data_IF_298841142930
#
_entry.id   IF_298841142930
#
_cell.length_a   1.000
_cell.length_b   1.000
_cell.length_c   1.000
_cell.angle_alpha   90.00
_cell.angle_beta   90.00
_cell.angle_gamma   90.00
#
_symmetry.space_group_name_H-M   'P 1'
#
loop_
_entity.id
_entity.type
_entity.pdbx_description
1 polymer ?
#
# COMPACT_ATOMS: atom_id res chain seq x y z
N UNK A 1 24.76 -39.92 -69.50
CA UNK A 1 24.87 -40.76 -70.14
C UNK A 1 24.66 -42.22 -69.29
N UNK A 2 23.51 -42.74 -69.18
CA UNK A 2 23.01 -43.76 -68.62
C UNK A 2 22.61 -43.84 -66.82
N UNK A 3 21.20 -44.42 -66.79
CA UNK A 3 20.80 -45.48 -66.79
C UNK A 3 21.76 -46.46 -66.39
N UNK A 4 20.98 -47.81 -65.03
CA UNK A 4 19.47 -47.58 -64.86
C UNK A 4 19.64 -49.47 -63.95
N UNK A 5 19.19 -49.53 -62.86
CA UNK A 5 18.38 -50.79 -62.50
C UNK A 5 18.21 -51.02 -61.64
N UNK A 6 16.89 -51.01 -60.62
CA UNK A 6 15.93 -51.67 -60.48
C UNK A 6 15.85 -53.16 -60.16
N UNK A 7 14.79 -52.87 -58.51
CA UNK A 7 13.84 -53.81 -58.36
C UNK A 7 13.09 -53.58 -57.25
N UNK A 8 11.74 -53.70 -57.12
CA UNK A 8 10.84 -54.59 -56.92
C UNK A 8 10.55 -54.47 -54.98
N UNK A 9 9.25 -54.44 -54.38
CA UNK A 9 8.23 -54.52 -54.83
C UNK A 9 6.76 -54.33 -53.96
N UNK A 10 5.44 -53.92 -54.07
CA UNK A 10 4.25 -54.06 -53.41
C UNK A 10 4.34 -53.78 -52.12
N UNK A 11 3.21 -53.41 -51.39
CA UNK A 11 2.07 -52.75 -52.02
C UNK A 11 1.31 -52.42 -50.41
N UNK A 12 0.13 -51.39 -50.64
CA UNK A 12 -1.12 -51.59 -49.60
C UNK A 12 -1.32 -51.46 -48.48
N UNK A 13 -1.85 -50.00 -47.61
CA UNK A 13 -3.16 -50.58 -47.38
C UNK A 13 -3.96 -48.91 -46.68
N UNK A 14 -4.62 -48.36 -47.53
CA UNK A 14 -5.68 -47.10 -46.80
C UNK A 14 -6.03 -47.45 -45.23
N UNK A 15 -5.63 -46.74 -44.69
CA UNK A 15 -6.61 -46.64 -42.86
C UNK A 15 -6.89 -45.49 -42.60
N UNK A 16 -8.22 -45.53 -42.81
CA UNK A 16 -9.26 -44.48 -42.44
C UNK A 16 -9.10 -44.15 -40.72
N UNK A 17 -9.12 -42.94 -40.67
CA UNK A 17 -9.23 -42.73 -38.90
C UNK A 17 -10.76 -43.01 -38.01
N UNK A 18 -10.89 -43.46 -37.29
CA UNK A 18 -12.01 -43.33 -36.32
C UNK A 18 -12.11 -42.30 -35.78
N UNK A 19 -13.58 -41.84 -35.35
CA UNK A 19 -13.68 -40.89 -34.77
C UNK A 19 -13.85 -40.72 -33.60
N UNK A 20 -12.99 -39.77 -32.97
CA UNK A 20 -13.02 -39.06 -31.57
C UNK A 20 -14.19 -38.94 -31.12
N UNK A 21 -14.71 -39.50 -30.12
CA UNK A 21 -15.75 -38.99 -29.09
C UNK A 21 -15.16 -37.59 -28.19
N UNK A 22 -16.06 -36.87 -28.86
CA UNK A 22 -16.31 -35.02 -28.37
C UNK A 22 -16.30 -35.53 -27.19
N UNK A 23 -15.16 -35.01 -26.22
CA UNK A 23 -15.47 -34.66 -24.92
C UNK A 23 -15.87 -33.25 -24.78
N UNK A 24 -17.11 -33.52 -23.75
CA UNK A 24 -17.78 -32.01 -23.84
C UNK A 24 -16.43 -31.05 -22.76
N UNK A 25 -16.06 -30.14 -24.30
CA UNK A 25 -16.13 -28.67 -23.26
C UNK A 25 -17.05 -28.06 -22.91
N UNK A 26 -16.37 -28.03 -21.63
CA UNK A 26 -17.54 -27.25 -20.40
C UNK A 26 -16.58 -25.55 -21.27
N UNK A 27 -17.47 -24.75 -21.33
CA UNK A 27 -16.06 -23.44 -21.51
C UNK A 27 -15.73 -22.89 -20.65
N UNK A 28 -14.40 -23.22 -20.23
CA UNK A 28 -13.48 -22.32 -19.49
C UNK A 28 -13.33 -20.94 -19.54
N UNK A 29 -14.52 -20.27 -19.02
CA UNK A 29 -14.79 -19.10 -18.81
C UNK A 29 -13.81 -18.81 -16.92
N UNK A 30 -12.81 -18.46 -17.84
CA UNK A 30 -11.59 -17.76 -16.75
C UNK A 30 -12.76 -17.24 -15.49
N UNK A 31 -12.36 -18.22 -14.41
CA UNK A 31 -12.62 -17.34 -12.53
C UNK A 31 -12.36 -16.09 -12.30
N UNK A 32 -13.53 -15.37 -12.16
CA UNK A 32 -13.36 -13.81 -11.37
C UNK A 32 -11.97 -14.17 -10.28
N UNK A 33 -11.05 -12.78 -10.97
CA UNK A 33 -10.12 -12.14 -9.66
C UNK A 33 -11.34 -11.48 -8.34
N UNK A 34 -11.32 -11.93 -7.11
CA UNK A 34 -11.67 -11.61 -6.36
C UNK A 34 -10.95 -10.44 -5.65
N UNK A 35 -11.54 -9.09 -5.35
CA UNK A 35 -11.49 -7.67 -4.79
C UNK A 35 -12.38 -7.82 -3.31
N UNK A 36 -11.75 -7.78 -2.79
CA UNK A 36 -12.29 -7.06 -1.05
C UNK A 36 -11.39 -6.24 -0.68
N UNK A 37 -12.48 -5.22 -0.26
CA UNK A 37 -12.21 -3.62 0.27
C UNK A 37 -12.36 -2.39 -0.69
N UNK A 38 -13.56 -1.69 -0.73
CA UNK A 38 -13.54 -0.51 -1.59
C UNK A 38 -13.01 0.72 -1.24
N UNK A 39 -12.12 0.61 -0.39
CA UNK A 39 -11.73 1.98 0.23
C UNK A 39 -10.88 3.23 -0.66
N UNK A 40 -10.53 4.21 -0.21
CA UNK A 40 -9.73 5.03 -0.67
C UNK A 40 -8.89 4.49 -1.72
N UNK A 41 -7.94 3.50 -1.59
CA UNK A 41 -7.16 2.39 -2.56
C UNK A 41 -7.70 1.61 -3.31
N UNK A 42 -8.94 0.68 -2.44
CA UNK A 42 -9.16 0.20 -3.14
C UNK A 42 -10.29 -0.29 -4.26
N UNK A 43 -10.92 0.96 -4.08
CA UNK A 43 -11.80 1.67 -5.36
C UNK A 43 -10.81 1.90 -6.96
N UNK A 44 -9.97 1.99 -7.02
CA UNK A 44 -9.62 3.28 -8.04
C UNK A 44 -8.65 2.09 -8.30
N UNK A 45 -7.68 1.07 -7.53
CA UNK A 45 -7.23 -0.16 -8.23
C UNK A 45 -8.04 -1.22 -9.29
N UNK A 46 -9.65 -1.74 -8.46
CA UNK A 46 -10.29 -2.55 -8.89
C UNK A 46 -10.90 -2.04 -10.26
N UNK A 47 -11.17 -0.52 -9.99
CA UNK A 47 -11.78 0.10 -11.28
C UNK A 47 -10.55 -0.15 -12.68
N UNK A 48 -9.59 -0.37 -12.57
CA UNK A 48 -8.55 -0.61 -13.40
C UNK A 48 -8.54 -1.82 -14.01
N UNK A 49 -8.64 -2.71 -13.23
CA UNK A 49 -8.44 -4.07 -13.46
C UNK A 49 -10.22 -4.72 -13.92
N UNK A 50 -11.19 -3.77 -13.72
CA UNK A 50 -12.65 -3.63 -14.65
C UNK A 50 -12.51 -3.43 -15.89
N UNK A 51 -12.11 -2.18 -15.69
CA UNK A 51 -11.56 -1.29 -17.13
C UNK A 51 -10.49 -2.12 -18.11
N UNK A 52 -9.78 -2.42 -17.82
CA UNK A 52 -8.79 -3.86 -18.35
C UNK A 52 -9.37 -5.45 -18.86
N UNK A 53 -10.98 -5.22 -18.49
CA UNK A 53 -11.67 -6.46 -19.63
C UNK A 53 -11.29 -7.43 -17.95
N UNK A 54 -10.58 -7.55 -16.60
CA UNK A 54 -10.34 -8.65 -15.84
C UNK A 54 -11.83 -9.07 -15.16
N UNK A 55 -12.22 -9.88 -15.89
CA UNK A 55 -13.37 -10.71 -15.02
C UNK A 55 -13.21 -10.51 -13.32
N UNK A 56 -13.66 -9.41 -12.84
CA UNK A 56 -14.03 -9.29 -11.71
C UNK A 56 -15.17 -9.16 -10.69
N UNK A 57 -15.09 -9.85 -9.06
CA UNK A 57 -15.94 -10.13 -7.95
C UNK A 57 -15.37 -9.48 -7.11
N UNK A 58 -16.39 -8.40 -6.60
CA UNK A 58 -15.96 -7.22 -6.00
C UNK A 58 -17.26 -7.51 -4.57
N UNK A 59 -16.05 -7.19 -3.49
CA UNK A 59 -17.11 -6.90 -2.26
C UNK A 59 -16.35 -5.95 -1.45
N UNK A 60 -17.76 -5.13 -0.83
CA UNK A 60 -17.22 -4.15 0.72
C UNK A 60 -18.13 -4.50 1.80
N UNK A 61 -17.86 -3.89 2.74
CA UNK A 61 -19.00 -4.44 3.96
C UNK A 61 -19.53 -3.22 3.69
N UNK A 62 -19.57 -2.30 3.03
CA UNK A 62 -20.51 -1.22 3.09
C UNK A 62 -20.90 -1.63 1.08
N UNK A 63 -22.37 -2.29 0.98
CA UNK A 63 -22.24 -2.06 -0.89
C UNK A 63 -22.64 -1.18 -1.31
N UNK A 64 -22.67 0.04 -0.76
CA UNK A 64 -22.84 1.42 -1.75
C UNK A 64 -21.55 1.38 -2.54
N UNK A 65 -20.59 1.50 -2.03
CA UNK A 65 -19.29 1.54 -2.82
C UNK A 65 -19.06 0.27 -3.68
N UNK A 66 -19.97 -0.48 -4.07
CA UNK A 66 -19.57 -1.47 -5.12
C UNK A 66 -20.20 -0.96 -6.19
N UNK A 67 -21.11 0.32 -6.27
CA UNK A 67 -21.63 1.14 -7.21
C UNK A 67 -20.83 0.95 -8.78
N UNK A 68 -19.70 2.39 -8.20
CA UNK A 68 -19.46 2.29 -9.31
C UNK A 68 -18.21 0.88 -10.25
N UNK A 69 -18.28 0.21 -9.36
CA UNK A 69 -17.32 -1.31 -9.89
C UNK A 69 -18.67 -2.13 -11.05
N UNK A 70 -19.89 -2.06 -10.00
CA UNK A 70 -20.88 -2.52 -11.20
C UNK A 70 -20.94 -1.82 -12.15
N UNK A 71 -21.01 -0.38 -12.55
CA UNK A 71 -21.09 -0.02 -13.22
C UNK A 71 -19.88 -0.07 -15.08
N UNK A 72 -18.48 -0.28 -14.08
CA UNK A 72 -17.35 -0.76 -14.56
C UNK A 72 -17.13 -2.28 -14.97
N UNK A 73 -19.00 -2.46 -15.06
CA UNK A 73 -18.38 -4.49 -15.50
C UNK A 73 -18.36 -5.41 -14.44
N UNK A 74 -17.52 -4.79 -13.09
CA UNK A 74 -17.60 -5.85 -12.11
C UNK A 74 -18.86 -6.98 -11.79
N UNK A 75 -18.51 -8.03 -11.62
CA UNK A 75 -19.87 -8.92 -10.44
C UNK A 75 -19.63 -8.24 -9.29
N UNK A 76 -20.82 -8.16 -8.37
CA UNK A 76 -21.02 -7.94 -6.71
C UNK A 76 -21.33 -9.00 -6.52
N UNK A 77 -20.59 -9.50 -5.22
CA UNK A 77 -20.61 -10.34 -3.99
C UNK A 77 -21.39 -10.24 -3.20
N UNK A 78 -22.15 -10.77 -2.49
CA UNK A 78 -23.27 -10.78 -1.73
C UNK A 78 -22.85 -10.84 -0.51
N UNK A 79 -21.41 -11.71 -0.10
CA UNK A 79 -20.77 -11.52 0.84
C UNK A 79 -19.43 -11.41 0.69
N UNK A 80 -18.43 -11.60 1.62
CA UNK A 80 -16.97 -11.92 1.30
C UNK A 80 -16.73 -13.46 1.26
N UNK A 81 -17.72 -14.46 1.64
CA UNK A 81 -17.66 -15.96 1.81
C UNK A 81 -17.80 -16.13 0.39
N UNK A 82 -18.79 -15.24 -0.60
CA UNK A 82 -19.14 -15.72 -2.09
C UNK A 82 -18.21 -15.58 -3.00
N UNK A 83 -17.57 -14.57 -2.34
CA UNK A 83 -15.95 -14.57 -3.22
C UNK A 83 -15.04 -15.36 -3.49
N UNK A 84 -14.88 -15.88 -1.78
CA UNK A 84 -13.55 -16.62 -1.89
C UNK A 84 -14.59 -17.92 -2.11
N UNK A 85 -16.02 -18.45 -2.42
CA UNK A 85 -16.50 -19.28 -3.26
C UNK A 85 -16.21 -19.20 -4.37
N UNK A 86 -16.15 -17.85 -5.45
CA UNK A 86 -16.09 -17.95 -6.74
C UNK A 86 -14.84 -17.85 -7.72
N UNK A 87 -13.63 -17.26 -6.37
CA UNK A 87 -12.49 -16.17 -7.00
C UNK A 87 -11.31 -17.36 -6.56
N UNK A 88 -10.69 -17.90 -7.57
CA UNK A 88 -9.10 -18.40 -7.20
C UNK A 88 -7.90 -17.84 -6.42
N UNK A 89 -7.85 -16.21 -6.63
CA UNK A 89 -7.13 -15.19 -6.54
C UNK A 89 -7.90 -14.25 -5.79
N UNK A 90 -7.32 -13.91 -4.42
CA UNK A 90 -9.06 -12.59 -4.06
C UNK A 90 -7.46 -11.62 -2.97
N UNK A 91 -7.40 -10.87 -3.73
CA UNK A 91 -7.20 -9.31 -3.38
C UNK A 91 -7.73 -8.68 -1.82
N UNK A 92 -6.78 -8.28 -0.72
CA UNK A 92 -7.93 -7.85 0.26
C UNK A 92 -7.25 -6.60 0.49
N UNK A 93 -7.78 -5.13 0.24
CA UNK A 93 -6.99 -3.87 0.18
C UNK A 93 -8.33 -3.41 1.42
N UNK A 94 -7.57 -3.59 2.80
CA UNK A 94 -8.72 -3.56 3.72
C UNK A 94 -7.38 -2.41 4.69
N UNK A 95 -7.87 -1.97 5.93
CA UNK A 95 -7.55 -0.67 6.70
C UNK A 95 -6.74 -1.66 8.04
N UNK A 96 -6.82 -2.30 8.44
CA UNK A 96 -5.85 -3.18 9.62
C UNK A 96 -6.06 -4.73 8.97
N UNK A 97 -5.31 -5.29 10.08
CA UNK A 97 -5.24 -6.71 10.46
C UNK A 97 -6.34 -7.37 11.02
N UNK A 98 -7.52 -6.45 11.89
CA UNK A 98 -8.91 -6.95 12.20
C UNK A 98 -9.63 -7.16 10.92
N UNK A 99 -9.74 -6.25 10.06
CA UNK A 99 -10.87 -6.07 9.04
C UNK A 99 -10.30 -7.27 8.36
N UNK A 100 -9.00 -8.07 8.05
CA UNK A 100 -8.39 -9.12 7.30
C UNK A 100 -9.11 -9.87 7.63
N UNK A 101 -8.62 -10.56 9.53
CA UNK A 101 -8.71 -11.70 10.28
C UNK A 101 -10.41 -11.99 10.22
N UNK A 102 -11.86 -11.04 10.04
CA UNK A 102 -13.20 -10.95 9.88
C UNK A 102 -13.20 -11.26 8.62
N UNK A 103 -12.47 -10.46 7.84
CA UNK A 103 -13.21 -10.82 6.23
C UNK A 103 -12.82 -12.19 6.12
N UNK A 104 -11.72 -13.11 6.48
CA UNK A 104 -10.87 -14.14 6.60
C UNK A 104 -11.52 -15.31 7.39
N UNK A 105 -12.05 -14.96 8.29
CA UNK A 105 -12.60 -16.00 9.31
C UNK A 105 -11.68 -16.47 9.71
N UNK A 106 -10.50 -15.81 10.55
CA UNK A 106 -9.05 -16.54 10.64
C UNK A 106 -9.43 -17.23 12.11
N UNK A 107 -9.94 -16.70 12.76
CA UNK A 107 -10.32 -17.74 14.01
C UNK A 107 -11.40 -18.14 14.16
N UNK A 108 -12.24 -18.37 13.03
CA UNK A 108 -13.30 -18.78 13.34
C UNK A 108 -13.75 -20.42 12.13
N UNK A 109 -14.59 -21.21 12.12
CA UNK A 109 -14.97 -22.26 11.91
C UNK A 109 -14.61 -21.73 9.97
N UNK A 110 -14.79 -21.04 9.57
CA UNK A 110 -15.03 -20.77 8.11
C UNK A 110 -13.55 -20.63 7.36
N UNK A 111 -12.64 -20.49 8.32
CA UNK A 111 -11.34 -20.25 7.42
C UNK A 111 -10.68 -20.86 6.63
N UNK A 112 -10.60 -22.35 7.24
CA UNK A 112 -10.08 -23.44 5.67
C UNK A 112 -10.90 -23.26 4.56
N UNK A 113 -12.95 -23.22 4.46
CA UNK A 113 -13.19 -23.18 3.29
C UNK A 113 -12.92 -21.86 2.69
N UNK A 114 -12.53 -20.81 3.07
CA UNK A 114 -12.48 -19.51 2.64
C UNK A 114 -11.06 -19.34 1.87
N UNK A 115 -9.73 -20.37 2.36
CA UNK A 115 -8.48 -19.56 1.91
C UNK A 115 -7.79 -21.38 1.44
N UNK A 116 -8.45 -22.19 1.83
CA UNK A 116 -8.20 -23.71 1.06
C UNK A 116 -8.06 -23.84 -0.48
N UNK A 117 -6.96 -23.61 -1.49
CA UNK A 117 -7.09 -24.25 -2.68
C UNK A 117 -6.62 -22.97 -3.28
N UNK A 118 -6.95 -21.42 -2.87
CA UNK A 118 -7.10 -20.37 -3.12
C UNK A 118 -5.44 -19.74 -2.95
N UNK A 119 -5.20 -18.41 -3.49
CA UNK A 119 -4.23 -17.13 -3.06
C UNK A 119 -4.85 -16.03 -2.90
N UNK A 120 -4.28 -15.78 -1.17
CA UNK A 120 -4.75 -14.77 -0.73
C UNK A 120 -4.11 -13.86 -1.22
N UNK A 121 -3.88 -12.47 -1.75
CA UNK A 121 -3.03 -11.47 -1.78
C UNK A 121 -3.40 -10.10 -0.82
N UNK A 122 -2.65 -10.16 0.05
CA UNK A 122 -2.69 -9.18 1.28
C UNK A 122 -1.93 -8.00 0.67
N UNK A 123 -2.82 -6.64 0.09
CA UNK A 123 -2.59 -5.43 -0.28
C UNK A 123 -2.10 -4.36 0.79
N UNK A 124 -3.10 -4.42 1.77
CA UNK A 124 -3.27 -3.58 3.24
C UNK A 124 -1.79 -3.42 3.67
N UNK A 125 -1.15 -2.41 4.47
CA UNK A 125 -0.24 -2.13 5.19
C UNK A 125 -0.55 -2.92 6.86
N UNK A 126 -0.13 -3.74 6.76
CA UNK A 126 -0.31 -3.99 8.37
C UNK A 126 1.06 -4.62 8.77
N UNK A 127 1.35 -5.19 10.58
CA UNK A 127 2.90 -5.67 10.50
C UNK A 127 3.32 -6.41 10.18
N UNK A 128 5.22 -6.92 9.63
CA UNK A 128 5.53 -7.74 9.02
C UNK A 128 5.46 -8.92 10.32
N UNK A 129 4.68 -8.93 11.32
CA UNK A 129 4.88 -10.40 12.77
C UNK A 129 3.21 -10.64 11.65
N UNK A 130 2.25 -9.71 11.48
CA UNK A 130 0.72 -10.42 11.60
C UNK A 130 0.61 -10.86 9.79
N UNK A 131 1.17 -9.99 8.94
CA UNK A 131 1.79 -10.93 7.58
C UNK A 131 2.56 -12.63 7.52
N UNK A 132 3.39 -12.91 8.52
CA UNK A 132 4.31 -13.61 8.75
C UNK A 132 3.28 -14.82 9.48
N UNK A 133 2.33 -14.25 10.16
CA UNK A 133 1.28 -15.17 11.19
C UNK A 133 -0.14 -15.41 10.03
N UNK A 134 0.07 -14.70 9.28
CA UNK A 134 -1.29 -14.98 8.37
C UNK A 134 -0.75 -16.04 7.36
N UNK A 135 0.70 -16.43 6.44
CA UNK A 135 0.67 -16.74 5.88
C UNK A 135 0.92 -18.29 6.54
N UNK A 136 1.44 -18.55 7.38
CA UNK A 136 1.47 -19.91 8.35
C UNK A 136 0.23 -20.30 8.46
N UNK A 137 -0.73 -19.38 8.72
CA UNK A 137 -2.42 -20.27 8.95
C UNK A 137 -3.08 -20.37 7.37
N UNK A 138 -2.73 -19.92 6.77
CA UNK A 138 -3.07 -20.26 5.16
C UNK A 138 -2.79 -21.15 4.51
N UNK A 139 -1.55 -21.26 4.78
CA UNK A 139 -0.53 -22.59 4.38
C UNK A 139 -1.21 -23.54 5.17
N UNK A 140 -1.63 -23.61 6.59
CA UNK A 140 -1.31 -24.70 6.89
C UNK A 140 -2.67 -25.26 6.93
N UNK A 141 -4.23 -25.10 6.31
CA UNK A 141 -4.57 -25.46 5.98
C UNK A 141 -5.11 -25.41 4.46
N UNK A 142 -3.52 -25.56 3.74
CA UNK A 142 -3.64 -26.12 2.33
C UNK A 142 -3.96 -24.74 0.77
N UNK A 143 -4.17 -23.54 1.57
CA UNK A 143 -4.44 -22.34 0.87
C UNK A 143 -2.62 -21.62 0.33
N UNK A 144 -2.78 -20.72 -0.40
CA UNK A 144 -1.37 -19.65 -0.74
C UNK A 144 -1.65 -18.49 -0.34
N UNK A 145 -0.74 -17.82 -0.09
CA UNK A 145 -0.65 -16.24 0.49
C UNK A 145 0.95 -15.92 -0.42
N UNK A 146 -0.02 -14.81 -0.62
CA UNK A 146 1.53 -13.18 -1.21
C UNK A 146 1.07 -12.12 -0.38
N UNK A 147 1.71 -11.33 -0.15
CA UNK A 147 1.93 -9.93 -0.04
C UNK A 147 2.14 -8.98 -1.28
N UNK A 148 1.13 -8.02 -1.62
CA UNK A 148 1.31 -6.67 -2.70
C UNK A 148 1.19 -5.53 -2.24
N UNK A 149 1.62 -5.06 -0.92
CA UNK A 149 1.58 -3.57 -0.90
C UNK A 149 2.01 -2.97 -1.59
N UNK A 150 1.84 -1.91 -1.79
CA UNK A 150 1.72 -0.66 -3.30
C UNK A 150 2.37 0.91 -2.84
N UNK A 151 3.31 1.23 -3.87
CA UNK A 151 3.67 2.32 -3.35
C UNK A 151 2.80 3.82 -4.67
N UNK A 152 2.54 4.67 -4.09
CA UNK A 152 1.61 5.47 -4.45
C UNK A 152 0.49 6.04 -4.08
N UNK A 153 0.27 7.19 -3.85
CA UNK A 153 -1.28 7.34 -3.59
C UNK A 153 -2.57 7.21 -4.37
N UNK A 154 -3.44 7.91 -4.46
CA UNK A 154 -5.06 8.16 -4.99
C UNK A 154 -4.49 8.26 -6.20
N UNK A 155 -3.95 9.15 -6.40
CA UNK A 155 -3.88 9.58 -8.49
C UNK A 155 -3.10 8.51 -8.93
N UNK A 156 -1.83 8.10 -8.15
CA UNK A 156 -0.93 6.60 -8.84
C UNK A 156 -2.13 5.55 -9.16
N UNK A 157 -3.17 5.27 -8.08
CA UNK A 157 -4.03 4.30 -7.95
C UNK A 157 -5.00 4.31 -9.30
N UNK A 158 -5.58 5.67 -9.42
CA UNK A 158 -6.13 6.49 -10.35
C UNK A 158 -5.90 6.01 -11.66
N UNK A 159 -4.72 6.30 -11.99
CA UNK A 159 -3.77 6.13 -13.36
C UNK A 159 -3.14 4.67 -13.24
N UNK A 160 -3.56 3.75 -12.15
CA UNK A 160 -2.96 2.82 -12.96
C UNK A 160 -1.47 2.49 -12.38
N UNK A 161 -0.79 3.25 -11.83
CA UNK A 161 0.97 3.94 -12.18
C UNK A 161 0.84 3.74 -10.18
N UNK A 162 0.86 2.53 -9.80
CA UNK A 162 1.62 2.27 -8.52
C UNK A 162 2.37 1.46 -8.88
N UNK A 163 3.13 1.07 -7.64
CA UNK A 163 4.88 0.38 -7.81
C UNK A 163 4.12 -0.60 -6.38
N UNK A 164 3.87 -2.30 -6.81
CA UNK A 164 3.74 -2.93 -6.50
C UNK A 164 4.82 -3.82 -5.79
N UNK A 165 4.71 -3.74 -4.48
CA UNK A 165 6.06 -4.82 -3.67
C UNK A 165 5.28 -6.09 -3.61
N UNK A 166 6.54 -7.19 -4.18
CA UNK A 166 5.33 -8.73 -4.36
C UNK A 166 6.11 -9.70 -3.79
N UNK A 167 5.32 -10.30 -2.60
CA UNK A 167 6.38 -11.32 -2.04
C UNK A 167 5.64 -12.43 -1.64
N UNK A 168 6.20 -13.77 -1.57
CA UNK A 168 5.57 -15.17 -1.57
C UNK A 168 6.05 -16.17 -2.24
N UNK A 169 5.63 -17.27 -2.25
CA UNK A 169 6.56 -18.72 -2.45
C UNK A 169 6.56 -18.41 -4.31
N UNK A 170 7.72 -18.73 -5.26
CA UNK A 170 7.48 -18.54 -6.73
C UNK A 170 6.32 -18.86 -7.40
N UNK A 171 5.60 -19.86 -7.24
CA UNK A 171 4.16 -20.63 -7.45
C UNK A 171 3.33 -19.25 -7.50
N UNK A 172 3.45 -19.02 -6.23
CA UNK A 172 2.08 -18.05 -6.19
C UNK A 172 2.44 -16.55 -6.79
N UNK A 173 3.41 -16.23 -6.82
CA UNK A 173 4.33 -15.00 -7.17
C UNK A 173 4.43 -14.93 -8.96
N UNK A 174 4.40 -16.30 -9.31
CA UNK A 174 4.57 -16.15 -10.76
C UNK A 174 3.41 -15.36 -11.63
N UNK A 175 2.08 -16.11 -10.48
CA UNK A 175 0.39 -16.22 -10.79
C UNK A 175 -0.26 -15.04 -10.29
N UNK A 176 0.31 -14.28 -9.12
CA UNK A 176 -0.38 -12.88 -8.87
C UNK A 176 0.51 -11.54 -9.71
N UNK A 177 1.91 -11.69 -10.20
CA UNK A 177 2.52 -10.81 -10.83
C UNK A 177 1.50 -10.48 -12.37
N UNK A 178 1.24 -11.17 -13.00
CA UNK A 178 0.32 -10.57 -14.31
C UNK A 178 -1.00 -9.98 -13.86
N UNK A 179 -1.44 -10.11 -12.71
CA UNK A 179 -2.47 -9.50 -12.35
C UNK A 179 -2.87 -8.43 -11.65
N UNK A 180 -1.60 -8.11 -11.29
CA UNK A 180 -0.90 -6.80 -11.00
C UNK A 180 -1.35 -5.70 -12.16
N UNK A 181 -0.88 -6.07 -13.44
CA UNK A 181 -0.19 -5.20 -14.14
C UNK A 181 -1.11 -3.99 -14.76
N UNK A 182 -2.86 -4.46 -14.22
CA UNK A 182 -3.80 -2.85 -14.91
C UNK A 182 -3.62 -2.03 -13.84
N UNK A 183 -3.24 -2.22 -12.25
CA UNK A 183 -3.11 -1.49 -11.36
C UNK A 183 -1.83 -0.76 -11.28
N UNK A 184 -1.26 -1.28 -11.94
CA UNK A 184 0.65 -0.99 -11.74
C UNK A 184 1.36 -1.20 -12.84
N UNK A 185 2.29 0.42 -12.55
CA UNK A 185 3.36 0.43 -13.51
C UNK A 185 4.16 -0.48 -13.42
N UNK A 186 4.80 -1.22 -12.15
CA UNK A 186 5.77 -2.03 -11.91
C UNK A 186 5.33 -2.58 -10.68
N UNK A 187 5.98 -4.18 -11.07
CA UNK A 187 5.90 -5.12 -9.50
C UNK A 187 7.67 -5.42 -9.19
N UNK A 188 7.96 -4.99 -8.40
CA UNK A 188 8.91 -5.30 -8.11
C UNK A 188 9.01 -6.68 -6.68
N UNK A 189 9.78 -7.80 -7.31
CA UNK A 189 9.44 -9.43 -6.13
C UNK A 189 10.50 -9.17 -4.83
N UNK A 190 9.74 -9.06 -4.13
CA UNK A 190 10.79 -8.73 -2.56
C UNK A 190 11.16 -10.38 -2.31
N UNK A 191 11.13 -10.97 -2.84
CA UNK A 191 10.87 -12.66 -1.99
C UNK A 191 10.49 -13.22 -1.38
N UNK A 192 10.33 -14.19 0.42
CA UNK A 192 9.83 -14.35 0.90
C UNK A 192 8.92 -13.54 2.08
N UNK A 193 7.79 -13.96 2.03
CA UNK A 193 6.87 -12.63 3.23
C UNK A 193 8.14 -12.84 4.71
N UNK A 194 7.78 -11.81 5.17
CA UNK A 194 7.13 -10.37 5.09
C UNK A 194 8.13 -9.47 4.38
N UNK A 195 8.87 -9.84 3.32
CA UNK A 195 9.82 -8.69 2.76
C UNK A 195 9.04 -8.02 2.15
N UNK A 196 7.80 -7.72 1.47
CA UNK A 196 7.27 -6.70 0.75
C UNK A 196 6.41 -5.63 1.58
N UNK A 197 6.30 -6.28 3.12
CA UNK A 197 5.81 -5.06 3.92
C UNK A 197 6.99 -4.67 4.80
N UNK A 198 8.10 -5.44 4.78
CA UNK A 198 9.44 -4.41 5.50
C UNK A 198 9.67 -3.48 4.15
N UNK A 199 9.81 -4.16 2.90
CA UNK A 199 9.75 -2.80 1.86
C UNK A 199 9.15 -1.72 1.77
N UNK A 200 7.86 -2.18 2.01
CA UNK A 200 7.34 -1.28 2.14
C UNK A 200 7.26 -0.03 3.40
N UNK A 201 8.09 -0.88 4.22
CA UNK A 201 7.97 -0.12 5.93
C UNK A 201 9.02 1.04 5.11
N UNK A 202 10.49 0.37 4.81
CA UNK A 202 11.51 1.17 4.52
C UNK A 202 11.36 1.99 3.41
N UNK A 203 10.38 2.00 2.35
CA UNK A 203 9.73 3.10 1.68
C UNK A 203 9.02 4.40 2.37
N UNK A 204 7.95 4.00 3.15
CA UNK A 204 7.11 4.76 3.82
C UNK A 204 8.54 5.60 4.79
N UNK A 205 8.98 5.28 5.42
CA UNK A 205 10.11 5.84 6.40
C UNK A 205 11.00 6.93 5.38
N UNK A 206 11.30 6.55 4.32
CA UNK A 206 11.90 7.56 3.61
C UNK A 206 11.24 8.63 3.05
N UNK A 207 10.25 8.61 2.74
CA UNK A 207 8.73 9.28 2.27
C UNK A 207 8.61 10.19 3.36
N UNK A 208 8.42 9.71 4.84
CA UNK A 208 8.17 10.29 6.14
C UNK A 208 9.58 11.63 5.87
N UNK A 209 10.53 10.49 6.38
CA UNK A 209 11.79 11.41 6.33
C UNK A 209 11.69 12.65 5.42
N UNK A 210 11.62 12.49 4.14
CA UNK A 210 11.42 13.55 3.19
C UNK A 210 11.05 14.84 3.57
N UNK A 211 9.29 14.20 3.20
CA UNK A 211 8.63 15.15 3.43
C UNK A 211 8.41 15.99 4.92
N UNK A 212 8.81 16.06 6.40
CA UNK A 212 9.58 15.96 7.23
C UNK A 212 10.13 17.14 7.38
N UNK A 213 10.95 16.55 6.52
CA UNK A 213 12.47 17.88 6.00
C UNK A 213 12.45 19.07 5.04
N UNK A 214 11.23 18.18 4.15
CA UNK A 214 10.62 19.52 3.49
C UNK A 214 9.85 20.86 3.89
N UNK A 215 9.03 20.07 4.61
CA UNK A 215 8.35 21.26 5.64
C UNK A 215 8.87 21.81 6.78
N UNK A 216 10.18 21.37 7.30
CA UNK A 216 10.89 21.92 8.07
C UNK A 216 11.84 22.87 6.98
N UNK A 217 12.14 22.88 6.08
CA UNK A 217 12.83 23.35 4.83
C UNK A 217 11.73 25.11 4.78
N UNK A 218 10.59 24.81 4.12
CA UNK A 218 9.70 25.59 3.91
C UNK A 218 9.97 26.39 4.99
N UNK A 219 9.19 26.25 6.39
CA UNK A 219 9.31 26.89 7.61
C UNK A 219 10.15 27.31 8.02
N UNK A 220 11.42 27.12 7.79
CA UNK A 220 13.51 27.99 7.77
C UNK A 220 13.06 28.95 6.88
N UNK A 221 13.16 28.99 5.76
CA UNK A 221 12.99 29.66 4.99
C UNK A 221 11.92 31.09 5.19
N UNK A 222 10.49 30.67 5.38
CA UNK A 222 9.44 31.80 6.03
C UNK A 222 10.21 32.51 6.74
N UNK A 223 10.47 31.84 7.98
CA UNK A 223 10.81 32.45 9.09
C UNK A 223 11.85 33.46 8.97
N UNK A 224 12.64 33.02 8.11
CA UNK A 224 13.74 34.26 7.32
C UNK A 224 13.11 35.26 6.26
N UNK A 225 12.30 35.30 5.72
CA UNK A 225 11.59 36.03 4.96
C UNK A 225 12.30 35.61 3.44
N UNK A 226 12.45 34.74 3.56
CA UNK A 226 12.87 34.41 1.71
C UNK A 226 11.76 33.84 1.10
N UNK A 227 11.31 33.89 -0.13
CA UNK A 227 11.07 33.63 -1.19
C UNK A 227 10.77 31.97 -0.92
N UNK A 228 9.68 31.18 -0.61
CA UNK A 228 8.95 30.11 -0.62
C UNK A 228 9.08 29.11 -2.10
N UNK A 229 8.66 30.04 -2.60
CA UNK A 229 8.30 29.90 -4.27
C UNK A 229 9.37 29.38 -5.05
N UNK A 230 11.00 30.70 -4.77
CA UNK A 230 11.85 30.25 -5.10
C UNK A 230 12.54 29.28 -4.18
N UNK A 231 12.34 28.85 -3.16
CA UNK A 231 12.95 27.85 -2.62
C UNK A 231 12.71 26.33 -3.50
N UNK A 232 11.12 26.46 -3.92
CA UNK A 232 10.63 25.52 -4.14
C UNK A 232 10.95 24.81 -5.83
N UNK A 233 10.73 26.63 -6.46
CA UNK A 233 12.15 26.07 -7.83
C UNK A 233 13.16 25.71 -8.05
N UNK A 234 14.36 25.78 -6.51
CA UNK A 234 15.77 25.50 -6.43
C UNK A 234 15.71 23.84 -6.19
N UNK A 235 14.67 23.37 -5.10
CA UNK A 235 14.59 22.30 -4.69
C UNK A 235 14.43 21.15 -6.27
N UNK A 236 13.58 21.74 -6.93
CA UNK A 236 13.07 21.23 -8.26
C UNK A 236 14.31 21.11 -9.46
N UNK A 237 14.53 22.21 -9.91
CA UNK A 237 16.11 22.04 -10.34
C UNK A 237 17.36 22.04 -10.38
N UNK A 238 17.55 21.06 -8.69
CA UNK A 238 18.03 20.16 -8.26
C UNK A 238 18.28 19.03 -8.47
N UNK A 239 19.11 18.12 -7.39
CA UNK A 239 19.58 16.71 -7.51
C UNK A 239 18.54 16.28 -6.76
N UNK A 240 17.64 16.79 -5.73
CA UNK A 240 16.69 17.05 -4.81
C UNK A 240 15.61 16.55 -5.11
N UNK A 241 14.75 16.58 -6.68
CA UNK A 241 13.69 17.05 -7.08
C UNK A 241 13.12 15.17 -7.45
N UNK A 242 12.35 15.49 -6.64
CA UNK A 242 11.33 14.14 -7.22
C UNK A 242 9.88 14.45 -6.98
N UNK A 243 8.75 13.65 -7.57
CA UNK A 243 7.39 13.73 -7.86
C UNK A 243 6.97 14.36 -6.18
N UNK A 244 7.23 13.09 -5.43
CA UNK A 244 7.07 13.63 -3.60
C UNK A 244 6.97 15.48 -3.38
N UNK A 245 8.17 15.97 -3.91
CA UNK A 245 8.68 17.63 -3.40
C UNK A 245 7.95 18.23 -5.07
N UNK A 246 7.48 17.80 -5.73
CA UNK A 246 6.77 18.51 -7.05
C UNK A 246 5.27 18.59 -6.41
N UNK A 247 4.91 17.56 -5.43
CA UNK A 247 3.35 17.46 -4.97
C UNK A 247 3.46 18.22 -3.81
N UNK A 248 3.89 17.77 -2.61
CA UNK A 248 4.18 18.38 -1.22
C UNK A 248 4.44 19.78 -1.52
N UNK A 249 5.39 20.67 -1.88
CA UNK A 249 5.99 21.75 -2.30
C UNK A 249 4.67 23.01 -2.15
N UNK A 250 4.64 22.86 -3.22
CA UNK A 250 3.24 23.81 -3.72
C UNK A 250 2.21 23.67 -2.42
N UNK A 251 2.01 22.40 -1.81
CA UNK A 251 1.21 22.52 -0.88
C UNK A 251 1.37 22.93 0.31
N UNK A 252 2.56 22.84 0.97
CA UNK A 252 3.28 23.68 2.02
C UNK A 252 2.53 25.11 1.49
N UNK A 253 3.12 25.37 0.59
CA UNK A 253 3.77 27.40 0.55
C UNK A 253 2.62 27.54 0.57
N UNK A 254 1.28 26.72 -0.40
CA UNK A 254 0.18 27.54 -0.41
C UNK A 254 -0.97 27.25 1.01
N UNK A 255 -0.61 26.27 2.05
CA UNK A 255 -1.18 25.94 2.99
C UNK A 255 -2.12 25.04 2.68
N UNK A 256 -1.75 24.04 1.33
CA UNK A 256 -3.52 23.37 0.97
C UNK A 256 -2.69 21.97 1.82
N UNK A 257 -3.78 21.80 2.96
CA UNK A 257 -3.66 20.59 3.43
C UNK A 257 -4.89 19.82 3.02
N UNK A 258 -5.51 19.69 1.90
CA UNK A 258 -6.43 18.93 1.00
C UNK A 258 -5.68 17.39 1.48
N UNK A 259 -6.34 16.41 1.60
CA UNK A 259 -5.81 15.15 2.24
C UNK A 259 -5.54 14.38 0.96
N UNK A 260 -4.57 14.00 0.89
CA UNK A 260 -3.78 12.44 -0.10
C UNK A 260 -2.88 11.41 0.65
N UNK A 261 -2.15 11.93 1.56
CA UNK A 261 -2.07 10.97 3.01
C UNK A 261 -2.24 11.64 4.09
N UNK A 262 -3.31 11.15 4.56
CA UNK A 262 -3.98 11.83 6.36
C UNK A 262 -2.61 11.58 7.52
N UNK A 263 -2.27 12.44 8.21
CA UNK A 263 -1.84 12.60 9.07
C UNK A 263 -2.42 10.96 9.97
N UNK A 264 -3.40 11.19 10.17
CA UNK A 264 -3.34 9.73 11.11
C UNK A 264 -3.06 8.46 10.42
N UNK A 265 -2.80 8.27 9.16
CA UNK A 265 -2.22 7.12 8.72
C UNK A 265 -1.26 7.00 8.62
N UNK A 266 -0.56 8.42 8.42
CA UNK A 266 0.99 8.78 8.48
C UNK A 266 1.59 8.30 9.82
N UNK A 267 1.06 8.54 10.66
CA UNK A 267 1.22 8.25 12.13
C UNK A 267 1.03 6.68 12.21
N UNK A 268 0.45 6.00 11.91
CA UNK A 268 -0.02 4.56 12.38
C UNK A 268 1.26 3.72 11.33
N UNK A 269 1.46 4.23 10.45
CA UNK A 269 2.62 4.22 9.29
C UNK A 269 4.01 4.33 10.14
N UNK A 270 4.37 5.24 10.89
CA UNK A 270 5.61 5.35 11.41
C UNK A 270 5.91 4.42 12.91
N UNK A 271 4.34 3.86 13.65
CA UNK A 271 4.24 3.30 14.33
C UNK A 271 5.01 1.48 13.99
N UNK A 272 4.34 1.06 13.00
CA UNK A 272 4.31 -0.17 12.23
C UNK A 272 5.98 -0.11 12.11
N UNK A 273 6.81 0.76 11.24
CA UNK A 273 7.89 1.26 11.37
C UNK A 273 8.97 0.91 12.40
N UNK A 274 8.55 1.82 13.06
CA UNK A 274 8.72 1.75 14.62
C UNK A 274 9.37 0.30 15.32
N UNK A 275 8.26 -0.03 15.23
CA UNK A 275 8.06 -1.33 16.50
C UNK A 275 8.55 -2.71 14.86
N UNK A 276 8.68 -2.42 14.21
CA UNK A 276 9.30 -3.26 13.06
C UNK A 276 11.23 -3.09 13.33
N UNK A 277 11.56 -1.97 13.59
CA UNK A 277 12.94 -1.03 13.97
C UNK A 277 13.64 -1.83 15.09
N UNK A 278 12.32 -1.52 16.07
CA UNK A 278 13.16 -2.28 17.60
C UNK A 278 13.07 -3.94 17.43
N UNK A 279 11.95 -4.55 16.61
CA UNK A 279 11.92 -5.60 16.77
C UNK A 279 13.69 -6.54 16.69
N UNK A 280 13.75 -5.78 15.00
CA UNK A 280 14.86 -6.07 14.60
C UNK A 280 16.50 -5.84 15.40
N UNK A 281 16.25 -4.58 16.62
CA UNK A 281 17.03 -3.64 17.13
C UNK A 281 18.24 -2.58 15.73
N UNK A 282 16.91 -2.01 15.19
CA UNK A 282 17.82 -1.05 14.16
C UNK A 282 17.80 0.28 14.77
N UNK A 283 19.14 0.94 15.14
CA UNK A 283 18.74 2.58 15.30
C UNK A 283 18.05 3.23 14.32
N UNK A 284 16.69 4.22 14.36
CA UNK A 284 16.17 5.04 13.81
C UNK A 284 15.58 6.38 13.64
N UNK A 285 16.81 7.26 14.12
CA UNK A 285 17.00 8.35 14.88
C UNK A 285 15.74 9.02 14.50
N UNK A 286 15.76 9.48 13.06
CA UNK A 286 14.96 10.56 12.20
C UNK A 286 13.48 10.13 12.30
N UNK A 287 13.16 8.63 12.42
CA UNK A 287 12.04 8.26 12.43
C UNK A 287 11.29 8.65 13.90
N UNK A 288 12.30 8.65 14.80
CA UNK A 288 11.85 8.93 16.13
C UNK A 288 11.04 10.64 16.33
N UNK A 289 11.78 11.30 15.91
CA UNK A 289 11.53 12.81 15.66
C UNK A 289 10.62 12.80 14.49
N UNK A 290 10.12 12.12 13.51
CA UNK A 290 9.30 12.11 12.68
C UNK A 290 8.01 11.61 13.47
N UNK A 291 8.01 10.51 14.18
CA UNK A 291 6.71 10.18 14.78
C UNK A 291 6.49 11.69 16.28
N UNK A 292 7.08 11.66 16.99
CA UNK A 292 6.43 12.58 17.70
C UNK A 292 5.76 14.07 17.06
N UNK A 293 6.62 14.39 16.11
CA UNK A 293 5.86 15.76 14.95
C UNK A 293 4.64 15.44 14.46
N UNK A 294 4.32 14.05 13.98
CA UNK A 294 2.74 13.30 13.49
C UNK A 294 2.01 13.09 14.73
N UNK A 295 2.03 13.20 15.53
CA UNK A 295 1.12 12.72 16.56
C UNK A 295 0.83 14.00 17.33
N UNK A 296 1.81 14.79 17.38
CA UNK A 296 1.53 16.43 17.88
C UNK A 296 0.65 17.04 16.96
N UNK A 297 1.07 17.34 15.33
CA UNK A 297 0.23 17.56 14.14
C UNK A 297 -1.09 16.71 14.64
N UNK A 298 -1.45 15.75 14.81
CA UNK A 298 -2.69 14.90 15.15
C UNK A 298 -2.91 15.64 16.66
N UNK A 299 -2.93 15.79 17.49
CA UNK A 299 -2.77 16.12 18.66
C UNK A 299 -3.35 17.83 18.52
N UNK A 300 -3.12 17.96 17.42
CA UNK A 300 -3.66 19.72 17.38
C UNK A 300 -5.00 20.07 16.02
N UNK A 301 -5.37 18.78 16.52
CA UNK A 301 -6.09 18.53 15.15
C UNK A 301 -6.37 18.21 13.86
N UNK A 302 -5.03 17.91 13.45
CA UNK A 302 -5.22 17.94 12.09
C UNK A 302 -4.81 16.40 11.44
N UNK A 303 -5.26 15.73 11.99
CA UNK A 303 -5.27 14.36 12.28
C UNK A 303 -6.22 13.94 10.16
N UNK A 304 -7.03 14.13 10.04
CA UNK A 304 -7.40 14.70 8.82
C UNK A 304 -6.93 14.91 7.50
N UNK A 305 -6.00 15.81 7.82
CA UNK A 305 -5.00 16.71 7.42
C UNK A 305 -4.23 15.52 6.48
N UNK A 306 -3.39 16.47 5.46
CA UNK A 306 -2.48 15.59 4.67
C UNK A 306 -1.03 16.02 5.51
N UNK A 307 -0.27 15.01 4.83
CA UNK A 307 1.16 14.63 5.66
C UNK A 307 1.58 16.18 5.87
N UNK A 308 2.18 17.17 4.54
CA UNK A 308 2.40 18.50 4.63
C UNK A 308 1.90 18.89 6.07
N UNK A 309 0.75 18.82 6.57
CA UNK A 309 0.33 19.26 7.56
C UNK A 309 1.33 19.63 8.62
N UNK A 310 2.61 18.29 8.77
CA UNK A 310 3.26 17.96 9.84
C UNK A 310 4.11 19.77 10.21
N UNK A 311 3.91 20.60 9.19
CA UNK A 311 4.66 21.80 8.97
C UNK A 311 4.08 22.62 10.31
N UNK A 312 2.82 22.15 11.19
CA UNK A 312 1.93 23.06 11.81
C UNK A 312 2.90 22.76 13.27
N UNK A 313 2.71 21.38 13.26
CA UNK A 313 3.91 20.78 14.64
C UNK A 313 5.29 21.58 14.83
N UNK A 314 5.84 22.11 13.52
CA UNK A 314 7.22 22.76 13.94
C UNK A 314 7.19 24.21 13.91
N UNK A 315 6.12 24.56 13.54
CA UNK A 315 5.55 26.10 14.11
C UNK A 315 4.95 25.76 15.07
N UNK A 316 4.17 25.90 15.59
CA UNK A 316 3.51 25.27 17.67
C UNK A 316 5.11 25.14 18.15
N UNK A 317 5.86 24.60 17.96
CA UNK A 317 7.12 24.62 18.57
C UNK A 317 8.15 25.38 18.87
N UNK A 318 8.04 25.96 17.43
CA UNK A 318 8.79 27.70 17.40
C UNK A 318 8.27 28.63 18.28
N UNK A 319 6.58 28.72 18.12
CA UNK A 319 5.76 29.66 18.93
C UNK A 319 5.90 29.46 20.54
N UNK A 320 6.52 28.36 20.61
CA UNK A 320 6.09 28.01 22.03
C UNK A 320 7.71 28.30 23.12
N UNK A 321 9.00 28.18 21.96
CA UNK A 321 10.05 29.01 22.27
C UNK A 321 9.88 29.96 21.97
N UNK A 322 9.26 30.92 21.40
CA UNK A 322 9.37 32.38 21.11
C UNK A 322 8.87 33.03 22.71
N UNK A 323 7.68 32.29 23.36
CA UNK A 323 7.08 32.70 24.50
C UNK A 323 7.70 32.07 25.97
N UNK A 324 8.37 31.24 25.90
CA UNK A 324 9.81 31.28 26.91
C UNK A 324 10.70 31.67 26.93
N UNK A 325 11.38 32.50 25.31
CA UNK A 325 12.09 33.53 25.64
C UNK A 325 11.87 34.64 25.86
N UNK A 326 11.07 35.57 25.74
CA UNK A 326 10.09 35.89 26.18
C UNK A 326 9.40 36.45 27.84
N UNK A 327 9.55 35.63 28.41
CA UNK A 327 8.51 35.21 29.62
C UNK A 327 10.10 35.72 30.47
N UNK A 328 10.05 37.36 31.09
CA UNK A 328 10.21 37.32 32.22
C UNK A 328 10.94 36.81 33.24
N UNK A 329 12.36 36.47 33.50
CA UNK A 329 12.74 36.18 34.73
C UNK A 329 12.62 36.71 36.02
N UNK A 330 11.88 35.89 36.78
CA UNK A 330 12.02 36.27 38.26
C UNK A 330 12.68 36.05 38.73
N UNK A 331 13.62 37.50 38.52
CA UNK A 331 14.72 37.29 40.16
C UNK A 331 14.26 37.04 41.79
N UNK A 332 14.67 36.19 41.95
CA UNK A 332 13.88 36.19 43.90
C UNK A 332 14.27 37.51 44.43
N UNK A 333 12.95 37.90 44.93
CA UNK A 333 13.25 39.20 45.79
C UNK A 333 13.95 38.36 47.40
N UNK A 334 15.18 38.89 47.17
CA UNK A 334 15.82 38.33 48.63
C UNK A 334 15.17 39.42 49.21
N UNK A 335 14.02 38.96 50.08
CA UNK A 335 14.12 39.40 51.49
C UNK A 335 14.95 40.33 52.85
N UNK A 336 16.16 41.25 52.38
CA UNK A 336 16.68 41.81 53.11
C UNK A 336 15.82 42.37 54.17
N UNK A 337 15.27 41.73 55.22
CA UNK A 337 14.78 42.75 56.56
C UNK A 337 14.48 41.16 58.02
N UNK A 338 15.59 41.57 58.38
CA UNK A 338 15.38 40.92 59.89
C UNK A 338 16.90 41.22 60.59
N UNK A 339 17.71 42.51 60.54
CA UNK A 339 18.54 42.37 61.66
C UNK A 339 18.94 43.85 62.39
N UNK A 340 18.04 44.55 62.84
CA UNK A 340 18.71 44.99 64.04
C UNK A 340 17.62 45.93 65.04
N UNK A 341 17.51 45.61 66.32
CA UNK A 341 16.70 46.47 67.33
C UNK A 341 15.74 45.87 68.15
#
# INVERSE_FOLDING_TARGET
MNRAAIRCVRRGSLIRPEPHTRSKQMSDAARPIGFIGLGAMGEPMALNLAKAGTPLLVWNRSLEKTAPLAAAGAQVADSAADVFARADIVFLMLVDGDAVDAVLDRHGPNFASRVKDRIVVHMGTTSPSFSRGLEADIRAVGGHYAEAPVSGSRKPAEAGQLVAMLAGDTGTTARVRPVLAPMCRETMLCGSVPNALLMKLAVNLYLISMVTGLAEAVHFADRNRLDTAQLVAILDAGPMASDVSRVKGPKLIGRDFAVQAAISNVLENNRLIAEAARDAGIASPLLDVCHALYRETQALGHGGADMAAVLTAIEARTNAHARDVARPVVQPHHDESAQSI
#
